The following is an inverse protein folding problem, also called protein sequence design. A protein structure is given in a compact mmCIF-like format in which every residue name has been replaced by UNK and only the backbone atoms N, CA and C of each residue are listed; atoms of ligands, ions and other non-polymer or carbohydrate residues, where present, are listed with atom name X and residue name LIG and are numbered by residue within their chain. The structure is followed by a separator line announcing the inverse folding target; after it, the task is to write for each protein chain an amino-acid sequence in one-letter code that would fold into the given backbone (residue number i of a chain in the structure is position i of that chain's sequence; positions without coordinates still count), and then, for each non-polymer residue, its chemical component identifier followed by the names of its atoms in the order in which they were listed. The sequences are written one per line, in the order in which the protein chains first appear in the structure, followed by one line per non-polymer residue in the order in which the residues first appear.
data_IF_779851747936
#
_entry.id   IF_779851747936
#
_cell.length_a   1.000
_cell.length_b   1.000
_cell.length_c   1.000
_cell.angle_alpha   90.00
_cell.angle_beta   90.00
_cell.angle_gamma   90.00
#
_symmetry.space_group_name_H-M   'P 1'
#
loop_
_entity.id
_entity.type
_entity.pdbx_description
1 polymer ?
#
# COMPACT_ATOMS: atom_id res chain seq x y z
N UNK A 1 20.60 -0.08 15.96
CA UNK A 1 21.01 -0.16 14.76
C UNK A 1 20.81 0.53 13.59
N UNK A 2 21.78 1.27 12.42
CA UNK A 2 21.62 2.17 11.30
C UNK A 2 21.02 1.36 9.90
N UNK A 3 19.75 1.96 9.92
CA UNK A 3 19.16 1.26 8.52
C UNK A 3 20.01 2.28 6.96
N UNK A 4 20.79 1.14 6.67
CA UNK A 4 21.02 1.37 5.21
C UNK A 4 20.25 1.20 3.95
N UNK A 5 20.17 2.11 3.53
CA UNK A 5 18.90 1.81 2.31
C UNK A 5 19.41 1.96 0.92
N UNK A 6 19.14 0.86 -0.04
CA UNK A 6 19.13 0.36 -1.16
C UNK A 6 18.44 0.96 -2.28
N UNK A 7 18.72 1.82 -3.06
CA UNK A 7 17.94 1.55 -4.51
C UNK A 7 17.62 0.87 -5.07
N UNK A 8 15.91 0.17 -5.31
CA UNK A 8 16.16 -1.17 -6.05
C UNK A 8 14.73 -0.96 -7.04
N UNK A 9 14.58 -1.85 -7.77
CA UNK A 9 13.08 -2.04 -8.33
C UNK A 9 12.37 -2.67 -7.49
N UNK A 10 10.94 -2.20 -7.72
CA UNK A 10 10.21 -2.78 -6.67
C UNK A 10 9.70 -4.60 -6.91
N UNK A 11 9.71 -5.28 -5.27
CA UNK A 11 9.72 -6.57 -5.91
C UNK A 11 8.53 -6.83 -6.34
N UNK A 12 8.02 -8.19 -6.85
CA UNK A 12 7.40 -8.57 -7.65
C UNK A 12 5.69 -8.38 -6.53
N UNK A 13 6.25 -8.91 -4.98
CA UNK A 13 5.02 -9.03 -4.22
C UNK A 13 4.32 -7.76 -3.93
N UNK A 14 4.91 -7.04 -4.10
CA UNK A 14 4.61 -5.70 -3.79
C UNK A 14 3.65 -4.62 -4.97
N UNK A 15 4.03 -5.16 -6.02
CA UNK A 15 3.64 -4.73 -7.65
C UNK A 15 2.29 -5.68 -7.56
N UNK A 16 2.35 -7.01 -6.99
CA UNK A 16 1.25 -7.50 -6.97
C UNK A 16 0.01 -7.71 -5.75
N UNK A 17 0.40 -6.99 -4.80
CA UNK A 17 -0.19 -5.97 -3.64
C UNK A 17 -1.19 -5.18 -4.24
N UNK A 18 -0.23 -4.07 -4.83
CA UNK A 18 -1.22 -3.10 -5.47
C UNK A 18 -2.01 -3.09 -6.57
N UNK A 19 -1.86 -4.37 -7.16
CA UNK A 19 -2.77 -4.47 -8.35
C UNK A 19 -3.61 -4.96 -8.04
N UNK A 20 -3.91 -5.24 -7.31
CA UNK A 20 -5.00 -6.51 -6.74
C UNK A 20 -5.53 -5.13 -5.73
N UNK A 21 -5.39 -4.02 -5.53
CA UNK A 21 -5.88 -2.67 -4.45
C UNK A 21 -6.71 -1.77 -6.04
N UNK A 22 -5.93 -1.70 -6.91
CA UNK A 22 -6.65 -1.31 -8.29
C UNK A 22 -6.91 -2.13 -8.76
N UNK A 23 -7.32 -2.86 -9.21
CA UNK A 23 -8.30 -4.21 -9.67
C UNK A 23 -9.64 -4.25 -8.47
N UNK A 24 -9.50 -3.87 -7.36
CA UNK A 24 -10.60 -4.68 -6.58
C UNK A 24 -10.63 -5.88 -6.21
N UNK A 25 -9.62 -6.84 -6.41
CA UNK A 25 -9.62 -8.25 -6.54
C UNK A 25 -9.72 -8.81 -5.02
N UNK A 26 -8.15 -7.68 -4.71
CA UNK A 26 -8.16 -8.45 -2.73
C UNK A 26 -7.77 -9.63 -3.07
N UNK A 27 -6.82 -10.27 -3.57
CA UNK A 27 -6.54 -12.06 -3.82
C UNK A 27 -5.94 -12.23 -3.55
N UNK A 28 -4.47 -13.09 -3.87
CA UNK A 28 -3.61 -13.79 -3.73
C UNK A 28 -2.33 -12.52 -3.45
N UNK A 29 -2.28 -11.31 -3.91
CA UNK A 29 -1.31 -10.10 -3.96
C UNK A 29 -1.41 -9.90 -2.58
N UNK A 30 -2.10 -10.31 -1.65
CA UNK A 30 -2.66 -10.23 0.06
C UNK A 30 -1.87 -11.12 0.73
N UNK A 31 -1.29 -12.40 0.37
CA UNK A 31 -0.25 -13.06 1.03
C UNK A 31 1.03 -12.71 1.41
N UNK A 32 1.57 -11.59 1.02
CA UNK A 32 2.44 -11.24 1.75
C UNK A 32 2.61 -10.26 3.28
N UNK A 33 0.46 -10.22 3.57
CA UNK A 33 0.49 -9.80 4.81
C UNK A 33 -0.29 -11.03 5.62
N UNK A 34 0.38 -11.50 7.00
CA UNK A 34 -0.43 -12.38 7.92
C UNK A 34 -1.29 -11.87 8.80
N UNK A 35 -1.64 -13.17 9.88
CA UNK A 35 -2.30 -12.91 10.89
C UNK A 35 -1.79 -11.96 11.73
N UNK A 36 -0.48 -11.67 12.19
CA UNK A 36 0.15 -10.66 12.45
C UNK A 36 0.11 -9.74 12.21
N UNK A 37 0.10 -9.26 10.87
CA UNK A 37 0.65 -7.81 10.45
C UNK A 37 -0.35 -7.01 10.84
N UNK A 38 0.26 -5.81 11.49
CA UNK A 38 -0.91 -5.06 12.13
C UNK A 38 -0.45 -3.56 10.35
N UNK A 39 -1.21 -2.95 10.16
CA UNK A 39 -1.54 -2.15 8.74
C UNK A 39 -2.09 -0.63 9.56
N UNK A 40 -1.49 0.62 9.27
CA UNK A 40 -2.12 1.68 9.98
C UNK A 40 -1.62 2.71 8.79
N UNK A 41 -3.40 2.96 7.85
CA UNK A 41 -2.77 4.27 7.03
C UNK A 41 -3.34 5.72 7.21
N UNK A 42 -3.16 5.63 8.99
CA UNK A 42 -3.48 7.55 9.41
C UNK A 42 -4.93 7.08 9.95
N UNK A 43 -5.93 6.33 9.92
CA UNK A 43 -6.86 6.18 10.79
C UNK A 43 -6.88 5.56 11.59
N UNK A 44 -6.68 4.28 11.81
CA UNK A 44 -6.92 2.97 12.78
C UNK A 44 -5.70 1.95 12.90
N UNK A 45 -5.48 0.88 13.62
CA UNK A 45 -4.28 0.12 13.26
C UNK A 45 -5.54 -1.30 13.09
N UNK A 46 -5.03 -2.28 11.87
CA UNK A 46 -5.76 -2.97 11.25
C UNK A 46 -5.24 -3.97 11.36
N UNK A 47 -5.09 -5.25 12.42
CA UNK A 47 -4.56 -6.59 12.49
C UNK A 47 -4.73 -7.44 11.96
N UNK A 48 -4.24 -8.07 10.89
CA UNK A 48 -4.14 -9.46 10.75
C UNK A 48 -4.89 -9.32 9.25
N UNK A 49 -4.31 -10.31 7.89
CA UNK A 49 -4.97 -10.61 6.45
C UNK A 49 -6.30 -9.81 5.94
N UNK A 50 -7.18 -10.81 6.91
CA UNK A 50 -8.80 -10.27 6.59
C UNK A 50 -9.03 -8.87 7.33
N UNK A 51 -8.37 -8.45 8.07
CA UNK A 51 -9.42 -7.65 8.63
C UNK A 51 -8.53 -6.19 7.71
N UNK A 52 -7.19 -5.89 7.06
CA UNK A 52 -6.94 -5.54 6.23
C UNK A 52 -7.37 -5.20 5.05
N UNK A 53 -7.79 -6.57 4.50
CA UNK A 53 -8.65 -7.01 3.20
C UNK A 53 -9.77 -6.37 3.07
N UNK A 54 -10.68 -6.42 4.31
CA UNK A 54 -12.01 -5.71 4.63
C UNK A 54 -11.89 -4.01 5.09
N UNK A 55 -11.12 -3.89 5.40
CA UNK A 55 -11.16 -2.54 5.40
C UNK A 55 -10.51 -1.41 4.29
N UNK A 56 -9.46 -2.35 3.38
CA UNK A 56 -9.40 -1.39 2.22
C UNK A 56 -10.40 -1.76 1.23
N UNK A 57 -10.86 -2.95 1.30
CA UNK A 57 -12.23 -3.40 0.53
C UNK A 57 -13.10 -1.98 0.71
N UNK A 58 -13.35 -2.21 1.76
CA UNK A 58 -14.87 -0.49 2.10
C UNK A 58 -13.91 0.27 1.92
N UNK A 59 -12.77 1.16 2.18
CA UNK A 59 -12.44 2.19 1.80
C UNK A 59 -12.36 2.12 0.16
N UNK A 60 -12.10 1.45 -0.63
CA UNK A 60 -12.19 1.49 -1.65
C UNK A 60 -13.36 1.22 -2.33
N UNK A 61 -14.02 1.38 -1.98
CA UNK A 61 -15.57 0.98 -2.70
C UNK A 61 -16.42 2.78 -2.22
N UNK A 62 -15.43 3.34 -1.67
CA UNK A 62 -16.33 4.70 -1.27
C UNK A 62 -16.58 5.47 -2.88
N UNK A 63 -16.25 5.29 -3.93
CA UNK A 63 -17.07 6.12 -5.07
C UNK A 63 -15.58 6.18 -6.01
N UNK A 64 -14.77 5.23 -5.61
CA UNK A 64 -13.46 5.76 -6.57
C UNK A 64 -12.61 4.87 -7.22
N UNK A 65 -11.99 5.16 -8.15
CA UNK A 65 -10.97 4.23 -8.81
C UNK A 65 -9.73 5.02 -8.54
N UNK A 66 -8.67 4.00 -8.22
CA UNK A 66 -7.31 4.50 -8.18
C UNK A 66 -6.38 2.99 -8.84
N UNK A 67 -4.94 3.88 -9.35
CA UNK A 67 -4.08 3.22 -10.20
C UNK A 67 -3.03 4.05 -9.15
N UNK A 68 -2.08 2.86 -9.02
CA UNK A 68 -0.89 3.32 -7.62
C UNK A 68 0.50 3.09 -8.84
N UNK A 69 1.29 4.06 -8.65
CA UNK A 69 2.81 4.06 -9.56
C UNK A 69 3.39 3.84 -8.40
N UNK A 70 4.47 3.19 -8.41
CA UNK A 70 5.75 3.09 -8.07
C UNK A 70 6.97 4.02 -8.18
N UNK A 71 7.30 4.84 -7.65
CA UNK A 71 8.06 5.79 -8.54
C UNK A 71 9.56 5.53 -7.79
N UNK A 72 9.87 5.30 -6.42
CA UNK A 72 11.35 5.07 -5.98
C UNK A 72 10.99 3.44 -4.91
N UNK A 73 11.37 3.05 -4.73
CA UNK A 73 11.75 2.04 -3.84
C UNK A 73 13.03 1.88 -3.21
N UNK A 74 12.87 1.88 -1.72
CA UNK A 74 14.39 1.63 -1.05
C UNK A 74 14.41 0.49 -0.29
N UNK A 75 14.93 -0.44 -0.27
CA UNK A 75 15.62 -1.69 0.70
C UNK A 75 16.72 -1.46 1.63
N UNK A 76 16.26 -1.45 2.81
CA UNK A 76 17.09 -1.48 4.19
C UNK A 76 17.16 -3.13 4.49
N UNK A 77 16.94 -4.05 4.38
CA UNK A 77 16.37 -5.65 4.57
C UNK A 77 15.03 -5.60 5.52
N UNK A 78 15.54 -4.79 6.64
CA UNK A 78 14.05 -5.28 7.71
C UNK A 78 13.05 -4.36 7.37
N UNK A 79 13.34 -2.91 6.60
CA UNK A 79 12.58 -1.93 6.51
C UNK A 79 12.97 -1.84 5.03
N UNK A 80 11.37 -1.35 4.36
CA UNK A 80 11.13 -1.23 3.06
C UNK A 80 10.54 0.03 2.65
N UNK A 81 10.83 1.14 1.97
CA UNK A 81 9.96 2.16 1.68
C UNK A 81 9.56 2.52 0.28
N UNK A 82 8.49 2.87 -0.32
CA UNK A 82 8.31 2.97 -1.39
C UNK A 82 7.63 4.15 -1.18
N UNK A 83 7.66 5.05 -2.78
CA UNK A 83 7.42 6.22 -2.80
C UNK A 83 6.65 6.28 -3.80
N UNK A 84 5.73 6.89 -4.09
CA UNK A 84 4.91 7.39 -5.58
C UNK A 84 3.69 7.99 -5.83
N UNK A 85 3.22 7.82 -6.88
CA UNK A 85 1.99 8.90 -6.85
C UNK A 85 0.98 7.53 -7.39
N UNK A 86 -0.39 8.26 -6.89
CA UNK A 86 -1.81 7.63 -7.09
C UNK A 86 -2.61 8.16 -8.20
N UNK A 87 -3.05 7.60 -9.08
CA UNK A 87 -4.27 8.29 -9.75
C UNK A 87 -5.31 8.01 -9.35
N UNK A 88 -6.08 9.11 -8.79
CA UNK A 88 -7.51 8.50 -8.38
C UNK A 88 -8.49 9.71 -8.71
N UNK A 89 -9.59 8.90 -9.44
CA UNK A 89 -10.16 9.26 -10.32
C UNK A 89 -12.35 8.98 -9.37
N UNK A 90 -12.53 10.00 -9.04
CA UNK A 90 -14.02 9.63 -8.59
C UNK A 90 -14.95 8.95 -9.45
N UNK A 91 -15.98 8.63 -9.07
CA UNK A 91 -17.07 8.13 -9.70
C UNK A 91 -18.01 9.01 -10.04
N UNK A 92 -17.78 10.31 -10.04
CA UNK A 92 -18.88 11.10 -9.70
C UNK A 92 -19.51 11.82 -11.65
N UNK A 93 -18.48 10.76 -12.39
CA UNK A 93 -18.54 10.86 -13.60
C UNK A 93 -18.22 12.76 -14.52
N UNK A 94 -17.48 13.47 -13.57
CA UNK A 94 -16.72 14.67 -13.48
C UNK A 94 -15.55 14.63 -14.84
N UNK A 95 -15.05 13.45 -14.96
CA UNK A 95 -13.68 12.79 -15.54
C UNK A 95 -12.28 13.88 -15.06
N UNK A 96 -12.83 14.14 -13.67
CA UNK A 96 -11.92 14.73 -12.65
C UNK A 96 -11.00 13.90 -12.20
N UNK A 97 -9.29 13.96 -12.19
CA UNK A 97 -8.45 12.78 -11.88
C UNK A 97 -7.67 13.65 -10.85
N UNK A 98 -6.93 13.63 -9.78
CA UNK A 98 -6.54 13.95 -8.82
C UNK A 98 -5.00 13.18 -8.74
N UNK A 99 -4.02 13.53 -8.48
CA UNK A 99 -3.01 12.70 -8.40
C UNK A 99 -1.99 13.07 -6.86
N UNK A 100 -2.75 12.21 -6.04
CA UNK A 100 -1.54 12.44 -4.51
C UNK A 100 -0.42 11.32 -4.59
N UNK A 101 0.85 11.88 -4.16
CA UNK A 101 1.82 11.67 -3.71
C UNK A 101 1.07 10.55 -2.44
N UNK A 102 2.27 9.18 -2.15
CA UNK A 102 2.30 8.52 -0.96
C UNK A 102 3.53 8.04 -0.80
N UNK A 103 3.46 7.65 0.60
CA UNK A 103 5.28 6.69 1.01
C UNK A 103 4.70 5.99 1.88
N UNK A 104 5.02 4.79 2.04
CA UNK A 104 4.78 3.81 2.41
C UNK A 104 5.81 2.87 3.06
N UNK A 105 5.75 2.93 3.74
CA UNK A 105 6.67 1.57 5.36
C UNK A 105 6.60 0.28 5.41
N UNK A 106 7.26 -0.41 4.91
CA UNK A 106 6.86 -1.91 5.07
C UNK A 106 7.86 -2.71 6.05
N UNK A 107 7.54 -2.96 7.58
CA UNK A 107 8.29 -3.61 8.14
C UNK A 107 8.43 -5.10 7.97
N UNK A 108 9.68 -5.51 7.61
CA UNK A 108 9.55 -7.31 7.06
C UNK A 108 9.44 -7.86 8.14
N UNK A 109 9.08 -9.44 7.46
CA UNK A 109 9.40 -10.47 9.17
C UNK A 109 10.29 -10.64 9.17
N UNK A 110 11.62 -11.26 10.64
CA UNK A 110 12.74 -11.20 10.42
C UNK A 110 13.11 -12.98 9.50
N UNK A 111 12.51 -13.55 9.30
CA UNK A 111 12.67 -14.91 8.79
C UNK A 111 12.28 -15.13 7.14
N UNK A 112 11.37 -13.98 6.92
CA UNK A 112 10.30 -14.09 5.20
C UNK A 112 10.48 -12.94 5.02
N UNK A 113 11.46 -12.68 4.04
CA UNK A 113 11.66 -11.42 3.32
C UNK A 113 9.96 -11.12 2.68
N UNK A 114 9.62 -11.49 2.15
CA UNK A 114 7.90 -11.23 1.45
C UNK A 114 7.05 -11.37 2.22
N UNK A 115 7.23 -11.09 3.63
CA UNK A 115 6.17 -11.06 4.53
C UNK A 115 6.31 -9.82 5.34
N UNK A 116 5.00 -9.38 5.38
CA UNK A 116 5.28 -8.14 6.09
C UNK A 116 4.78 -8.17 7.53
N UNK A 117 5.33 -7.56 8.39
CA UNK A 117 4.61 -7.39 10.15
C UNK A 117 4.56 -6.46 9.89
N UNK A 118 4.45 -5.23 9.65
CA UNK A 118 3.86 -3.94 9.95
C UNK A 118 3.60 -2.97 8.77
N UNK A 119 2.57 -2.31 8.26
CA UNK A 119 2.72 -1.51 7.42
C UNK A 119 1.81 0.02 7.61
N UNK A 120 2.90 0.70 7.70
CA UNK A 120 2.58 2.20 7.70
C UNK A 120 2.49 2.88 6.24
N UNK A 121 1.43 3.99 6.46
CA UNK A 121 1.35 4.22 4.69
C UNK A 121 0.86 6.22 5.27
N UNK A 122 1.32 7.09 4.43
CA UNK A 122 0.55 8.03 3.81
C UNK A 122 0.41 8.98 2.69
N UNK A 123 -1.18 9.31 2.57
CA UNK A 123 -1.53 9.75 1.07
C UNK A 123 -1.55 11.57 1.45
N UNK A 124 -1.33 11.92 0.49
CA UNK A 124 -1.14 13.15 0.21
C UNK A 124 -2.64 13.88 0.51
N UNK A 125 -2.89 15.28 0.16
CA UNK A 125 -3.95 15.94 0.04
C UNK A 125 -4.43 15.52 -0.98
N UNK A 126 -6.15 14.99 -1.25
CA UNK A 126 -6.85 14.97 -2.35
C UNK A 126 -7.78 15.66 -2.40
N UNK A 127 -7.91 16.22 -3.80
CA UNK A 127 -8.49 17.54 -3.74
C UNK A 127 -10.55 17.44 -3.94
N UNK A 128 -10.61 15.58 -3.53
CA UNK A 128 -11.70 15.41 -3.41
C UNK A 128 -12.76 16.07 -2.41
N UNK A 129 -12.62 16.33 -1.43
CA UNK A 129 -12.98 17.06 -0.30
C UNK A 129 -13.87 18.36 -0.94
#
# INVERSE_FOLDING_TARGET
MQAVFTKKEPPQWLLDMWKEIDDKTFGKGFDCFTEDTVCNLGVADWKGREAIRGNLKTFIDTGFTALHHVTEYWDAGFLKVFHGVVDMTPDDRSGRTVHPTMTHFFYMDEKDDTKVRRWVGAVGPTAFG
#
